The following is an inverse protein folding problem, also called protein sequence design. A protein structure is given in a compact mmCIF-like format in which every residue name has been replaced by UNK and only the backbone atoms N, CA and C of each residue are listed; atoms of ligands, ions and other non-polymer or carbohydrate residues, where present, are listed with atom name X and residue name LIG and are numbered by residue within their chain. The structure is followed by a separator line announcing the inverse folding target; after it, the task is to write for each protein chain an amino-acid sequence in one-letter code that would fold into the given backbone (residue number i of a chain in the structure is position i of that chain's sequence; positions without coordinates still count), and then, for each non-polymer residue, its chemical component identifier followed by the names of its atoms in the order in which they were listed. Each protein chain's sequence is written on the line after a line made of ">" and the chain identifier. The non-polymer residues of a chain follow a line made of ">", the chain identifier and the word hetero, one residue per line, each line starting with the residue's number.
data_IF_260201679405
#
_entry.id   IF_260201679405
#
_cell.length_a   1.000
_cell.length_b   1.000
_cell.length_c   1.000
_cell.angle_alpha   90.00
_cell.angle_beta   90.00
_cell.angle_gamma   90.00
#
_symmetry.space_group_name_H-M   'P 1'
#
loop_
_entity.id
_entity.type
_entity.pdbx_description
1 polymer ?
#
# COMPACT_ATOMS: atom_id res chain seq x y z
N UNK A 1 15.43 29.45 -15.23
CA UNK A 1 16.79 29.34 -14.50
C UNK A 1 17.05 30.06 -13.57
N UNK A 2 17.25 31.40 -14.20
CA UNK A 2 18.03 32.36 -13.59
C UNK A 2 17.40 33.05 -12.11
N UNK A 3 15.94 33.45 -12.32
CA UNK A 3 14.70 33.90 -11.06
C UNK A 3 14.52 32.85 -10.23
N UNK A 4 14.86 31.02 -10.37
CA UNK A 4 14.97 30.57 -9.34
C UNK A 4 15.91 30.85 -8.04
N UNK A 5 17.08 31.17 -8.78
CA UNK A 5 18.49 31.12 -7.69
C UNK A 5 18.31 32.73 -7.13
N UNK A 6 17.55 33.15 -7.41
CA UNK A 6 17.34 34.89 -6.69
C UNK A 6 16.60 34.71 -5.76
N UNK A 7 14.98 33.68 -5.87
CA UNK A 7 14.45 33.30 -4.76
C UNK A 7 14.13 31.89 -4.10
N UNK A 8 15.70 31.19 -4.37
CA UNK A 8 15.74 30.05 -4.13
C UNK A 8 14.40 29.07 -4.66
N UNK A 9 13.44 29.38 -5.05
CA UNK A 9 12.24 28.48 -5.43
C UNK A 9 12.43 28.15 -6.84
N UNK A 10 12.27 26.46 -6.71
CA UNK A 10 12.49 25.80 -8.14
C UNK A 10 11.39 25.52 -9.13
N UNK A 11 9.65 25.95 -8.27
CA UNK A 11 8.39 25.09 -8.88
C UNK A 11 8.52 23.57 -9.00
N UNK A 12 9.34 23.31 -8.02
CA UNK A 12 9.57 21.44 -8.74
C UNK A 12 9.24 20.59 -6.79
N UNK A 13 8.22 19.83 -6.90
CA UNK A 13 7.60 18.91 -5.71
C UNK A 13 8.49 17.26 -6.17
N UNK A 14 9.27 17.09 -5.30
CA UNK A 14 10.03 15.55 -5.31
C UNK A 14 8.61 15.19 -5.07
N UNK A 15 8.21 13.54 -5.72
CA UNK A 15 7.71 12.45 -4.91
C UNK A 15 8.84 11.12 -5.38
N UNK A 16 9.04 10.49 -4.22
CA UNK A 16 9.64 9.17 -3.95
C UNK A 16 8.41 8.54 -3.67
N UNK A 17 8.47 7.23 -4.61
CA UNK A 17 7.42 5.84 -4.19
C UNK A 17 8.19 4.81 -4.46
N UNK A 18 7.44 3.64 -3.58
CA UNK A 18 7.99 2.26 -3.76
C UNK A 18 8.38 1.66 -5.09
N UNK A 19 6.95 1.29 -5.85
CA UNK A 19 7.11 0.56 -6.93
C UNK A 19 6.07 1.64 -7.84
N UNK A 20 6.58 2.30 -8.95
CA UNK A 20 5.81 2.40 -10.10
C UNK A 20 4.97 1.70 -11.06
N UNK A 21 5.49 0.40 -10.94
CA UNK A 21 4.61 -0.48 -11.49
C UNK A 21 3.53 -1.02 -10.67
N UNK A 22 3.07 -0.63 -9.12
CA UNK A 22 1.94 -1.22 -8.16
C UNK A 22 0.80 -0.08 -9.08
N UNK A 23 0.11 -0.27 -9.50
CA UNK A 23 -1.34 0.90 -9.84
C UNK A 23 -1.20 1.98 -8.85
N UNK A 24 -1.57 1.18 -7.57
CA UNK A 24 -2.03 2.54 -6.80
C UNK A 24 -0.93 3.54 -6.53
N UNK A 25 0.38 3.29 -6.59
CA UNK A 25 1.83 4.39 -6.47
C UNK A 25 1.23 5.11 -7.56
N UNK A 26 0.78 4.70 -9.13
CA UNK A 26 0.90 5.72 -9.94
C UNK A 26 -0.90 6.16 -9.80
N UNK A 27 -1.42 6.06 -9.32
CA UNK A 27 -2.81 6.67 -9.06
C UNK A 27 -2.72 7.76 -8.31
N UNK A 28 -1.66 7.59 -7.31
CA UNK A 28 -1.06 9.04 -6.47
C UNK A 28 -0.48 9.62 -7.02
N UNK A 29 0.53 9.17 -8.09
CA UNK A 29 1.05 9.95 -8.81
C UNK A 29 0.73 10.92 -9.82
N UNK A 30 -0.59 10.68 -10.31
CA UNK A 30 -1.53 11.32 -11.20
C UNK A 30 -1.86 12.32 -10.43
N UNK A 31 -2.84 12.03 -9.40
CA UNK A 31 -3.49 12.83 -8.42
C UNK A 31 -2.32 14.25 -7.89
N UNK A 32 -0.97 14.14 -7.72
CA UNK A 32 0.05 14.89 -6.80
C UNK A 32 0.14 15.64 -8.59
N UNK A 33 0.32 15.05 -9.49
CA UNK A 33 0.47 16.01 -10.93
C UNK A 33 -0.41 17.05 -11.59
N UNK A 34 -1.74 16.36 -11.10
CA UNK A 34 -3.16 17.58 -11.44
C UNK A 34 -3.04 18.56 -10.52
N UNK A 35 -2.62 18.23 -9.72
CA UNK A 35 -2.46 19.38 -8.10
C UNK A 35 -1.41 20.26 -8.31
N UNK A 36 -0.44 19.92 -8.96
CA UNK A 36 1.31 20.39 -9.08
C UNK A 36 0.78 21.69 -10.09
N UNK A 37 -0.04 20.88 -11.22
CA UNK A 37 -0.25 21.59 -12.74
C UNK A 37 -1.34 22.44 -12.23
N UNK A 38 -2.20 22.33 -11.83
CA UNK A 38 -2.89 23.66 -11.12
C UNK A 38 -2.37 24.64 -10.59
N UNK A 39 -1.23 24.60 -10.06
CA UNK A 39 0.08 25.81 -9.32
C UNK A 39 0.59 26.11 -9.98
N UNK A 40 1.46 25.78 -11.27
CA UNK A 40 2.21 25.60 -11.91
C UNK A 40 3.78 25.33 -11.39
N UNK A 41 3.66 23.94 -10.55
CA UNK A 41 4.70 23.31 -10.17
C UNK A 41 5.00 22.10 -11.04
N UNK A 42 6.52 21.33 -11.37
CA UNK A 42 6.27 19.99 -11.66
C UNK A 42 6.59 19.42 -10.70
N UNK A 43 6.51 18.28 -11.22
CA UNK A 43 7.19 17.05 -10.32
C UNK A 43 8.04 16.05 -10.39
N UNK A 44 8.64 15.98 -10.09
CA UNK A 44 10.42 14.83 -9.99
C UNK A 44 9.86 13.70 -9.39
N UNK A 45 9.84 12.60 -10.14
CA UNK A 45 9.47 11.49 -9.64
C UNK A 45 10.91 10.92 -9.03
N UNK A 46 10.94 10.17 -7.50
CA UNK A 46 11.78 9.28 -7.77
C UNK A 46 11.16 7.84 -7.10
N UNK A 47 11.33 6.64 -7.65
CA UNK A 47 11.09 5.29 -7.81
C UNK A 47 12.28 4.72 -6.72
N UNK A 48 11.92 4.51 -5.69
CA UNK A 48 12.73 3.34 -4.97
C UNK A 48 12.71 1.93 -5.09
N UNK A 49 11.92 1.50 -6.11
CA UNK A 49 11.93 -0.05 -5.90
C UNK A 49 11.73 -1.07 -5.38
N UNK A 50 11.05 -0.55 -4.02
CA UNK A 50 10.96 -0.82 -2.65
C UNK A 50 12.17 -1.29 -2.03
N UNK A 51 13.40 -0.58 -2.15
CA UNK A 51 14.40 -0.66 -1.98
C UNK A 51 15.17 0.51 -0.72
N UNK A 52 15.08 0.08 0.64
CA UNK A 52 16.02 1.42 1.46
C UNK A 52 17.16 2.13 0.74
N UNK A 53 18.22 1.22 0.14
CA UNK A 53 19.09 2.29 -0.21
C UNK A 53 19.13 3.05 -1.49
N UNK A 54 17.86 2.70 -2.40
CA UNK A 54 17.39 3.80 -3.53
C UNK A 54 16.44 4.86 -2.89
N UNK A 55 15.97 4.25 -2.11
CA UNK A 55 15.09 5.38 -1.38
C UNK A 55 15.66 6.43 -0.62
N UNK A 56 17.69 6.19 0.37
CA UNK A 56 17.71 7.29 -0.02
C UNK A 56 18.60 8.21 -0.60
N UNK A 57 18.92 7.05 -1.50
CA UNK A 57 19.56 7.83 -2.75
C UNK A 57 18.70 8.73 -3.89
N UNK A 58 17.42 8.72 -3.33
CA UNK A 58 16.29 9.11 -3.92
C UNK A 58 16.55 10.78 -3.01
N UNK A 59 16.19 10.91 -1.68
CA UNK A 59 15.92 11.63 -0.90
C UNK A 59 17.28 12.52 -0.78
N UNK A 60 18.45 11.80 -1.25
CA UNK A 60 19.34 12.71 -1.78
C UNK A 60 19.43 13.29 -2.98
N UNK A 61 19.14 13.22 -3.61
CA UNK A 61 19.26 13.68 -5.02
C UNK A 61 18.15 14.82 -5.24
N UNK A 62 17.01 14.16 -4.46
CA UNK A 62 15.96 15.45 -4.54
C UNK A 62 16.19 16.44 -3.43
N UNK A 63 17.15 16.36 -2.36
CA UNK A 63 17.66 17.45 -1.98
C UNK A 63 18.74 18.41 -2.31
N UNK A 64 19.53 17.49 -3.41
CA UNK A 64 20.87 18.22 -4.84
C UNK A 64 20.15 18.98 -5.41
N UNK A 65 18.98 18.53 -6.22
CA UNK A 65 18.16 19.71 -7.00
C UNK A 65 17.09 20.59 -6.24
N UNK A 66 17.51 20.43 -5.08
CA UNK A 66 17.26 21.84 -4.97
C UNK A 66 15.34 22.07 -5.16
N UNK A 67 14.53 20.56 -4.64
CA UNK A 67 12.83 20.62 -4.85
C UNK A 67 12.45 21.59 -3.75
N UNK A 68 11.32 22.30 -4.14
CA UNK A 68 11.01 23.10 -3.62
C UNK A 68 9.77 22.34 -1.98
N UNK A 69 9.61 21.17 -1.75
CA UNK A 69 8.71 19.99 -0.83
C UNK A 69 9.10 18.81 -1.46
N UNK A 70 9.17 18.13 -0.95
CA UNK A 70 8.90 16.35 -0.94
C UNK A 70 7.94 15.78 -0.46
N UNK A 71 7.19 14.81 -1.17
CA UNK A 71 6.11 14.26 -0.45
C UNK A 71 6.93 12.45 -0.99
N UNK A 72 6.41 11.44 0.10
CA UNK A 72 7.19 10.43 -0.12
C UNK A 72 6.45 9.68 0.81
N UNK A 73 6.38 7.82 0.14
CA UNK A 73 5.60 6.62 0.50
C UNK A 73 7.03 6.27 0.85
N UNK A 74 7.21 5.55 1.88
CA UNK A 74 8.18 4.53 2.39
C UNK A 74 8.56 3.51 1.35
N UNK A 75 9.33 2.91 1.82
CA UNK A 75 9.78 1.50 0.91
C UNK A 75 9.26 0.39 2.13
N UNK A 76 9.20 -0.77 1.63
CA UNK A 76 8.50 -1.89 2.50
C UNK A 76 10.13 -2.26 3.42
N UNK A 77 11.14 -2.49 2.94
CA UNK A 77 12.43 -2.46 3.44
C UNK A 77 12.70 -1.32 4.36
N UNK A 78 11.94 -0.24 4.71
CA UNK A 78 12.35 0.84 5.96
C UNK A 78 11.72 0.33 7.13
N UNK A 79 12.34 -0.03 7.82
CA UNK A 79 11.83 -0.39 9.02
C UNK A 79 12.61 -0.26 10.04
N UNK A 80 12.15 0.34 11.70
CA UNK A 80 13.52 0.30 12.34
C UNK A 80 14.40 1.39 12.30
N UNK A 81 15.71 0.67 11.98
CA UNK A 81 17.28 1.38 12.37
C UNK A 81 16.81 2.30 10.84
N UNK A 82 16.12 1.53 9.49
CA UNK A 82 16.61 2.12 8.20
C UNK A 82 15.10 3.16 8.29
N UNK A 83 14.21 3.14 8.83
CA UNK A 83 13.24 4.17 9.29
C UNK A 83 14.38 5.30 9.86
N UNK A 84 14.91 5.32 10.97
CA UNK A 84 15.40 6.49 11.74
C UNK A 84 16.18 7.29 10.83
N UNK A 85 17.07 6.59 9.66
CA UNK A 85 17.79 6.80 9.15
C UNK A 85 17.53 7.40 7.53
N UNK A 86 16.61 7.25 7.34
CA UNK A 86 15.39 7.85 6.45
C UNK A 86 14.67 9.67 6.82
N UNK A 87 13.95 9.40 8.00
CA UNK A 87 13.62 10.18 8.79
C UNK A 87 14.35 11.25 9.15
N UNK A 88 15.79 10.81 9.97
CA UNK A 88 17.18 11.58 9.51
C UNK A 88 17.48 12.69 8.42
N UNK A 89 17.57 11.88 7.55
CA UNK A 89 18.04 12.40 5.78
C UNK A 89 16.79 13.57 5.53
N UNK A 90 15.66 13.18 6.08
CA UNK A 90 14.54 14.05 5.46
C UNK A 90 14.83 15.37 6.42
N UNK A 91 15.04 15.19 7.87
CA UNK A 91 15.23 16.24 8.54
C UNK A 91 16.25 17.47 7.57
N UNK A 92 17.01 16.48 7.26
CA UNK A 92 18.58 17.52 7.14
C UNK A 92 17.98 18.26 5.76
N UNK A 93 17.12 18.06 5.39
CA UNK A 93 16.52 18.41 3.64
C UNK A 93 16.44 20.19 4.22
N UNK A 94 16.24 20.64 4.90
CA UNK A 94 15.30 21.98 5.30
C UNK A 94 13.79 22.45 4.48
N UNK A 95 13.11 21.37 4.08
CA UNK A 95 12.40 22.03 3.09
C UNK A 95 11.14 20.94 3.92
N UNK A 96 9.88 21.37 3.34
CA UNK A 96 8.65 20.73 3.64
C UNK A 96 8.24 19.44 3.07
N UNK A 97 7.88 18.59 4.06
CA UNK A 97 8.08 17.16 3.51
C UNK A 97 6.51 16.55 4.20
N UNK A 98 5.96 16.13 2.68
CA UNK A 98 4.66 14.70 3.58
C UNK A 98 5.06 13.52 3.54
N UNK A 99 4.42 12.77 4.62
CA UNK A 99 4.74 11.39 4.50
C UNK A 99 3.13 11.12 4.00
N UNK A 100 3.08 10.21 3.15
CA UNK A 100 1.41 9.07 2.93
C UNK A 100 2.08 7.80 3.27
N UNK A 101 0.83 7.32 3.87
CA UNK A 101 0.97 5.76 4.67
C UNK A 101 1.62 5.67 5.46
N UNK A 102 2.48 6.88 5.88
CA UNK A 102 3.09 6.92 7.47
C UNK A 102 3.16 6.78 8.11
N UNK A 103 3.02 6.03 9.64
CA UNK A 103 2.95 6.77 10.66
C UNK A 103 4.61 7.45 10.93
N UNK A 104 3.78 8.76 11.89
CA UNK A 104 4.46 9.81 12.48
C UNK A 104 4.29 10.01 13.98
N UNK A 105 5.49 10.06 14.51
CA UNK A 105 5.61 10.00 16.22
C UNK A 105 4.86 11.69 16.30
N UNK A 106 4.69 12.26 17.57
CA UNK A 106 4.54 13.39 17.44
C UNK A 106 5.65 14.64 17.61
N UNK A 107 5.33 15.46 16.58
CA UNK A 107 6.13 16.44 16.35
C UNK A 107 7.29 16.11 15.09
N UNK A 108 6.71 15.15 14.38
CA UNK A 108 7.49 14.88 13.00
C UNK A 108 7.29 15.22 12.31
N UNK A 109 7.05 15.00 10.95
CA UNK A 109 6.42 15.20 9.17
C UNK A 109 4.87 15.57 9.63
N UNK A 110 4.58 16.06 8.10
CA UNK A 110 2.86 16.18 8.11
C UNK A 110 2.67 14.86 7.51
N UNK A 111 1.58 14.03 7.67
CA UNK A 111 0.94 12.84 7.48
C UNK A 111 0.14 12.62 6.84
N UNK A 112 -0.01 11.91 5.89
CA UNK A 112 -1.69 11.89 4.97
C UNK A 112 -2.01 10.19 5.04
N UNK A 113 -2.94 9.65 5.50
CA UNK A 113 -3.11 7.99 5.60
C UNK A 113 -4.81 7.73 5.38
N UNK A 114 -5.52 6.66 5.71
CA UNK A 114 -5.90 6.19 6.04
C UNK A 114 -6.37 5.74 6.98
N UNK A 115 -7.63 5.30 7.56
CA UNK A 115 -7.98 4.60 8.32
C UNK A 115 -7.37 3.14 8.62
N UNK A 116 -6.69 2.61 7.75
CA UNK A 116 -6.12 1.15 7.79
C UNK A 116 -6.97 -0.27 8.43
N UNK A 117 -6.93 0.12 9.87
CA UNK A 117 -7.47 -0.83 10.72
C UNK A 117 -8.99 -0.53 10.69
N UNK A 118 -9.68 0.55 10.29
CA UNK A 118 -11.07 0.38 10.54
C UNK A 118 -11.51 -0.38 8.80
N UNK A 119 -10.64 0.16 7.92
CA UNK A 119 -10.96 -0.47 6.42
C UNK A 119 -11.25 -1.96 6.52
N UNK A 120 -9.97 -2.30 7.21
CA UNK A 120 -10.28 -3.89 7.25
C UNK A 120 -11.12 -4.28 7.88
N UNK A 121 -11.01 -3.50 9.10
CA UNK A 121 -12.37 -4.11 10.00
C UNK A 121 -13.31 -4.46 9.37
N UNK A 122 -13.90 -3.01 8.43
CA UNK A 122 -15.20 -2.92 7.67
C UNK A 122 -15.27 -4.09 6.68
N UNK A 123 -14.24 -4.03 5.93
CA UNK A 123 -14.01 -5.47 4.99
C UNK A 123 -14.17 -6.84 5.33
N UNK A 124 -13.92 -7.03 6.84
CA UNK A 124 -14.42 -8.56 7.24
C UNK A 124 -15.13 -8.67 7.91
N UNK A 125 -16.29 -7.15 8.27
CA UNK A 125 -17.91 -7.09 8.89
C UNK A 125 -18.92 -7.46 7.01
N UNK A 126 -18.07 -7.15 6.21
CA UNK A 126 -18.98 -7.38 4.81
C UNK A 126 -18.65 -8.59 4.46
N UNK A 127 -17.94 -9.44 4.42
CA UNK A 127 -17.41 -10.63 4.75
C UNK A 127 -18.68 -11.77 5.22
N UNK A 128 -18.49 -11.51 6.36
CA UNK A 128 -18.74 -11.95 7.88
C UNK A 128 -21.17 -11.79 7.55
N UNK A 129 -21.11 -10.57 7.15
CA UNK A 129 -22.82 -10.40 6.64
C UNK A 129 -22.80 -11.41 5.36
N UNK A 130 -22.19 -11.74 4.57
CA UNK A 130 -22.86 -12.24 3.45
C UNK A 130 -22.20 -14.12 3.54
N UNK A 131 -22.18 -14.26 5.33
CA UNK A 131 -22.20 -15.59 5.78
C UNK A 131 -21.04 -16.39 5.73
N UNK A 132 -19.36 -15.86 5.24
CA UNK A 132 -18.50 -16.24 5.13
C UNK A 132 -18.05 -15.97 6.66
N UNK A 133 -17.58 -17.51 7.35
CA UNK A 133 -17.06 -17.98 8.92
C UNK A 133 -15.41 -18.09 8.87
N UNK A 134 -15.05 -18.80 7.32
CA UNK A 134 -13.83 -19.14 7.08
C UNK A 134 -13.13 -18.22 6.26
N UNK A 135 -12.31 -17.19 6.83
CA UNK A 135 -11.85 -16.33 5.80
C UNK A 135 -10.21 -15.94 5.84
N UNK A 136 -9.58 -16.21 4.74
CA UNK A 136 -8.27 -16.43 4.92
C UNK A 136 -8.16 -15.07 4.49
N UNK A 137 -6.21 -14.70 4.67
CA UNK A 137 -5.90 -12.92 4.84
C UNK A 137 -4.64 -13.38 4.14
N UNK A 138 -4.51 -12.42 2.87
CA UNK A 138 -3.09 -12.44 2.41
C UNK A 138 -2.49 -11.26 2.90
N UNK A 139 -1.83 -11.04 3.34
CA UNK A 139 -1.54 -9.73 4.12
C UNK A 139 -0.07 -9.47 3.15
N UNK A 140 -0.08 -8.51 3.46
CA UNK A 140 1.46 -7.70 3.06
C UNK A 140 2.19 -8.11 3.76
N UNK A 141 3.80 -7.21 3.82
CA UNK A 141 4.91 -7.74 4.87
C UNK A 141 4.89 -7.36 5.99
N UNK A 142 5.01 -8.43 6.94
CA UNK A 142 4.96 -7.65 8.44
C UNK A 142 5.74 -6.44 9.15
N UNK A 143 5.46 -6.18 9.95
CA UNK A 143 5.45 -4.95 10.50
C UNK A 143 6.07 -3.50 10.03
N UNK A 144 5.25 -3.48 8.62
CA UNK A 144 4.85 -2.46 7.83
C UNK A 144 3.48 -1.91 8.98
N UNK A 145 3.47 -0.74 8.96
CA UNK A 145 2.64 -0.25 10.32
C UNK A 145 0.85 -0.32 9.49
N UNK A 146 0.69 0.10 7.98
CA UNK A 146 0.01 -0.03 7.52
C UNK A 146 -0.94 -1.50 7.59
N UNK A 147 -0.04 -2.52 6.81
CA UNK A 147 -0.29 -3.79 6.91
C UNK A 147 -0.52 -4.76 8.17
N UNK A 148 0.16 -3.98 9.04
CA UNK A 148 0.08 -4.28 10.65
C UNK A 148 -1.36 -3.78 11.12
N UNK A 149 -1.87 -2.70 10.72
CA UNK A 149 -3.12 -1.89 10.80
C UNK A 149 -4.02 -2.88 10.38
N UNK A 150 -4.16 -3.18 8.70
CA UNK A 150 -5.19 -4.02 8.31
C UNK A 150 -5.11 -5.21 9.17
N UNK A 151 -4.09 -5.76 9.29
CA UNK A 151 -4.39 -7.36 9.91
C UNK A 151 -4.75 -7.24 11.25
N UNK A 152 -4.50 -6.15 12.23
CA UNK A 152 -5.50 -6.04 13.27
C UNK A 152 -6.84 -5.82 12.99
N UNK A 153 -7.20 -4.64 12.02
CA UNK A 153 -8.75 -4.66 11.63
C UNK A 153 -9.21 -6.17 11.29
N UNK A 154 -8.46 -7.23 10.27
CA UNK A 154 -8.87 -8.29 10.08
C UNK A 154 -9.38 -9.16 11.54
N UNK A 155 -8.22 -9.20 12.29
CA UNK A 155 -8.48 -10.37 13.57
C UNK A 155 -9.60 -9.70 14.31
N UNK A 156 -9.46 -8.16 14.54
CA UNK A 156 -10.03 -7.98 15.39
C UNK A 156 -11.75 -7.82 15.02
N UNK A 157 -11.87 -7.69 14.01
CA UNK A 157 -13.40 -8.04 13.31
C UNK A 157 -13.73 -9.37 13.52
N UNK A 158 -12.79 -10.68 12.99
CA UNK A 158 -13.25 -11.94 13.79
C UNK A 158 -13.99 -12.13 14.90
N UNK A 159 -12.89 -11.87 15.89
CA UNK A 159 -12.91 -12.03 17.14
C UNK A 159 -14.26 -11.70 18.02
N UNK A 160 -14.82 -9.95 17.26
CA UNK A 160 -15.85 -9.48 17.98
C UNK A 160 -17.02 -9.90 17.75
N UNK A 161 -16.99 -10.45 16.63
CA UNK A 161 -18.01 -11.59 15.69
C UNK A 161 -18.21 -13.09 16.23
N UNK A 162 -17.19 -13.30 16.61
CA UNK A 162 -17.30 -14.91 17.40
C UNK A 162 -16.86 -16.10 16.59
N UNK A 163 -15.94 -15.40 15.92
CA UNK A 163 -15.04 -16.37 14.68
C UNK A 163 -14.05 -16.40 15.29
N UNK A 164 -13.87 -17.57 15.41
CA UNK A 164 -12.01 -18.02 15.93
C UNK A 164 -11.04 -17.53 14.96
N UNK A 165 -10.46 -16.49 15.61
CA UNK A 165 -9.01 -16.40 14.43
C UNK A 165 -7.57 -17.74 14.43
N UNK A 166 -7.62 -18.18 13.10
CA UNK A 166 -6.90 -19.30 12.94
C UNK A 166 -5.79 -18.61 12.03
N UNK A 167 -4.40 -18.68 12.66
CA UNK A 167 -3.25 -18.25 12.11
C UNK A 167 -3.01 -19.18 10.72
N UNK A 168 -3.62 -19.95 10.85
CA UNK A 168 -3.33 -20.48 9.36
C UNK A 168 -4.09 -20.35 8.11
N UNK A 169 -5.10 -19.51 8.21
CA UNK A 169 -5.49 -19.05 7.44
C UNK A 169 -5.10 -17.66 7.29
N UNK A 170 -3.81 -17.02 7.85
CA UNK A 170 -2.80 -16.18 7.03
C UNK A 170 -1.61 -16.48 6.82
N UNK A 171 -1.24 -15.91 5.08
CA UNK A 171 -0.10 -15.97 4.29
C UNK A 171 0.13 -14.67 4.03
N UNK A 172 1.60 -13.79 4.37
CA UNK A 172 2.66 -13.60 4.67
C UNK A 172 2.97 -12.88 2.75
N UNK A 173 2.71 -11.99 2.44
CA UNK A 173 3.02 -11.40 0.89
C UNK A 173 3.83 -10.52 0.70
N UNK A 174 3.82 -9.69 -0.48
CA UNK A 174 4.81 -8.50 -0.72
C UNK A 174 4.04 -7.49 -1.20
N UNK A 175 2.81 -7.47 -1.19
CA UNK A 175 1.83 -6.43 -1.96
C UNK A 175 1.79 -6.81 -3.53
N UNK A 176 2.74 -7.99 -4.04
CA UNK A 176 2.46 -8.02 -6.05
C UNK A 176 1.46 -9.02 -6.33
N UNK A 177 1.29 -9.20 -7.26
CA UNK A 177 0.84 -10.25 -8.20
C UNK A 177 0.88 -11.56 -7.41
N UNK A 178 2.99 -11.50 -7.77
CA UNK A 178 3.43 -13.09 -7.50
C UNK A 178 2.80 -13.77 -5.85
N UNK A 179 2.84 -13.16 -5.20
CA UNK A 179 2.95 -13.50 -3.66
C UNK A 179 1.08 -13.67 -3.74
N UNK A 180 0.29 -13.10 -4.29
CA UNK A 180 -0.75 -13.86 -4.18
C UNK A 180 -0.96 -14.91 -4.64
N UNK A 181 -0.63 -15.03 -6.25
CA UNK A 181 -1.07 -16.05 -7.19
C UNK A 181 -0.28 -17.56 -5.61
N UNK A 182 0.74 -17.21 -5.40
CA UNK A 182 1.85 -18.25 -4.23
C UNK A 182 0.91 -18.33 -3.22
N UNK A 183 -0.15 -17.59 -2.84
CA UNK A 183 -0.39 -17.97 -1.47
C UNK A 183 -2.08 -19.40 -1.60
N UNK A 184 -2.48 -19.26 -2.65
CA UNK A 184 -3.54 -19.59 -3.01
C UNK A 184 -3.36 -21.31 -2.79
N UNK A 185 -1.88 -22.32 -3.46
CA UNK A 185 -2.05 -23.71 -2.96
C UNK A 185 -1.75 -24.12 -1.32
N UNK A 186 -1.14 -22.83 -0.50
CA UNK A 186 -1.35 -22.71 0.90
C UNK A 186 -2.39 -22.92 1.76
N UNK A 187 -3.36 -22.20 0.64
CA UNK A 187 -4.86 -21.37 1.53
C UNK A 187 -5.79 -22.35 1.30
N UNK A 188 -5.75 -22.94 -0.13
CA UNK A 188 -6.80 -24.18 -0.19
C UNK A 188 -7.13 -25.23 0.47
N UNK A 189 -5.60 -26.20 1.02
CA UNK A 189 -5.99 -27.41 2.12
C UNK A 189 -6.76 -26.91 3.61
N UNK A 190 -6.95 -25.22 3.65
CA UNK A 190 -7.57 -24.81 4.47
C UNK A 190 -9.15 -24.65 4.52
N UNK A 191 -9.46 -25.21 3.34
CA UNK A 191 -11.17 -24.66 2.64
C UNK A 191 -11.56 -23.31 3.51
N UNK A 192 -11.03 -22.19 2.86
CA UNK A 192 -11.46 -20.82 2.96
C UNK A 192 -12.47 -20.92 2.15
N UNK A 193 -14.00 -19.98 2.83
CA UNK A 193 -14.48 -19.64 1.90
C UNK A 193 -14.96 -18.21 1.03
N UNK A 194 -13.89 -17.70 1.97
CA UNK A 194 -13.69 -16.10 1.11
C UNK A 194 -12.50 -15.64 1.40
N UNK A 195 -11.42 -15.17 0.79
CA UNK A 195 -9.92 -14.42 0.88
C UNK A 195 -10.38 -13.28 0.93
N UNK A 196 -9.87 -12.59 2.05
CA UNK A 196 -9.32 -10.94 1.80
C UNK A 196 -7.75 -10.98 1.54
N UNK A 197 -7.93 -9.95 0.45
CA UNK A 197 -6.27 -9.72 0.18
C UNK A 197 -5.98 -8.09 0.25
N UNK A 198 -5.07 -7.87 1.56
CA UNK A 198 -4.35 -6.75 1.99
C UNK A 198 -3.84 -5.34 0.77
N UNK A 199 -3.98 -6.59 -0.29
CA UNK A 199 -3.99 -5.11 -1.64
C UNK A 199 -4.81 -5.94 -2.64
N UNK A 200 -5.08 -4.92 -3.90
CA UNK A 200 -5.39 -5.40 -4.83
C UNK A 200 -5.05 -6.44 -5.85
N UNK A 201 -3.85 -6.07 -5.76
CA UNK A 201 -2.38 -6.54 -7.07
C UNK A 201 -2.37 -7.91 -6.11
N UNK A 202 -2.23 -8.97 -4.86
CA UNK A 202 -2.56 -9.92 -4.54
C UNK A 202 -4.03 -10.52 -4.76
N UNK A 203 -4.60 -9.55 -4.73
CA UNK A 203 -6.00 -10.25 -4.97
C UNK A 203 -5.63 -10.85 -6.67
N UNK A 204 -5.71 -9.97 -7.42
CA UNK A 204 -5.75 -10.70 -8.67
C UNK A 204 -4.85 -12.00 -8.99
N UNK A 205 -3.43 -11.92 -8.14
CA UNK A 205 -2.73 -12.91 -7.99
C UNK A 205 -3.46 -14.32 -7.65
N UNK A 206 -4.44 -13.85 -6.40
CA UNK A 206 -5.35 -15.23 -5.81
C UNK A 206 -6.32 -15.33 -7.01
N UNK A 207 -6.96 -14.76 -7.45
CA UNK A 207 -8.13 -14.93 -8.68
C UNK A 207 -7.58 -15.95 -9.78
N UNK A 208 -6.63 -15.07 -10.24
CA UNK A 208 -6.22 -16.24 -11.51
C UNK A 208 -5.49 -17.62 -11.00
N UNK A 209 -4.56 -17.64 -9.59
CA UNK A 209 -4.17 -18.70 -9.03
C UNK A 209 -5.65 -19.69 -9.26
N UNK A 210 -6.49 -19.52 -8.10
CA UNK A 210 -7.82 -20.02 -8.27
C UNK A 210 -8.71 -20.62 -9.15
N UNK A 211 -8.35 -19.45 -10.40
CA UNK A 211 -8.75 -19.77 -11.96
C UNK A 211 -8.02 -21.32 -12.50
N UNK A 212 -6.61 -21.30 -12.40
CA UNK A 212 -5.99 -22.27 -12.92
C UNK A 212 -6.18 -23.48 -12.74
N UNK A 213 -6.34 -23.34 -11.21
CA UNK A 213 -7.05 -25.24 -10.76
C UNK A 213 -8.90 -25.09 -10.77
N UNK A 214 -9.14 -24.20 -11.51
CA UNK A 214 -10.68 -24.87 -11.57
C UNK A 214 -11.57 -24.23 -10.86
N UNK A 215 -11.05 -23.42 -9.77
CA UNK A 215 -12.35 -22.77 -8.62
C UNK A 215 -12.52 -21.29 -9.68
N UNK A 216 -14.19 -21.55 -9.41
CA UNK A 216 -14.70 -19.91 -9.92
C UNK A 216 -14.91 -19.27 -8.74
N UNK A 217 -13.94 -18.32 -8.90
CA UNK A 217 -14.26 -16.82 -8.18
C UNK A 217 -15.30 -15.64 -8.99
N UNK A 218 -17.29 -15.24 -7.67
CA UNK A 218 -17.22 -15.55 -6.53
C UNK A 218 -17.52 -17.03 -5.98
N UNK A 219 -17.90 -17.99 -6.90
CA UNK A 219 -18.81 -19.09 -6.88
C UNK A 219 -18.65 -20.26 -5.71
N UNK A 220 -17.33 -20.58 -5.90
CA UNK A 220 -16.72 -21.29 -5.21
C UNK A 220 -15.94 -20.61 -3.79
N UNK A 221 -15.55 -19.97 -4.09
CA UNK A 221 -14.35 -18.76 -2.94
C UNK A 221 -14.68 -17.21 -3.30
N UNK A 222 -14.70 -16.38 -2.36
CA UNK A 222 -15.18 -15.12 -2.96
C UNK A 222 -13.31 -14.63 -2.31
N UNK A 223 -13.42 -13.43 -3.38
CA UNK A 223 -12.10 -12.87 -3.16
C UNK A 223 -12.24 -11.58 -3.04
N UNK A 224 -11.93 -10.80 -2.15
CA UNK A 224 -11.94 -9.32 -1.33
C UNK A 224 -10.64 -8.46 -1.37
N UNK A 225 -10.64 -7.03 -2.12
CA UNK A 225 -9.57 -6.73 -2.25
C UNK A 225 -9.24 -5.73 -1.91
N UNK A 226 -8.22 -4.42 -1.32
CA UNK A 226 -8.22 -3.62 -0.60
C UNK A 226 -7.77 -2.44 -2.05
N UNK A 227 -7.96 -0.91 -1.61
CA UNK A 227 -7.27 0.04 -2.52
C UNK A 227 -7.99 0.33 -3.62
N UNK A 228 -9.20 -0.63 -4.31
CA UNK A 228 -9.82 -0.07 -5.48
C UNK A 228 -9.30 0.56 -6.39
N UNK A 229 -7.94 -0.05 -6.90
CA UNK A 229 -7.72 0.64 -8.11
C UNK A 229 -8.12 0.91 -9.50
N UNK A 230 -7.84 1.29 -10.57
CA UNK A 230 -8.83 1.54 -11.79
C UNK A 230 -8.84 0.03 -12.09
N UNK A 231 -8.23 -1.11 -12.16
CA UNK A 231 -8.04 -2.65 -12.89
C UNK A 231 -8.85 -3.23 -12.26
N UNK A 232 -9.78 -3.01 -10.92
CA UNK A 232 -11.03 -3.58 -10.34
C UNK A 232 -11.88 -3.87 -10.67
N UNK A 233 -12.49 -3.04 -11.92
CA UNK A 233 -13.39 -2.38 -12.49
C UNK A 233 -13.17 -3.04 -14.02
N UNK A 234 -12.21 -3.81 -14.52
CA UNK A 234 -12.17 -3.83 -15.56
C UNK A 234 -11.76 -5.21 -15.92
N UNK A 235 -11.34 -5.85 -14.59
CA UNK A 235 -11.14 -7.34 -15.18
C UNK A 235 -12.01 -8.03 -15.10
N UNK A 236 -11.76 -9.42 -16.00
CA UNK A 236 -12.68 -10.64 -16.16
C UNK A 236 -14.16 -10.35 -14.74
N UNK A 237 -13.85 -10.61 -13.62
CA UNK A 237 -14.54 -10.92 -12.78
C UNK A 237 -14.12 -9.47 -11.57
N UNK A 238 -14.58 -8.68 -11.52
CA UNK A 238 -14.80 -7.07 -11.06
C UNK A 238 -14.81 -7.60 -9.72
N UNK A 239 -13.49 -7.05 -9.11
CA UNK A 239 -13.26 -7.56 -7.71
C UNK A 239 -13.83 -6.30 -6.60
N UNK A 240 -14.39 -7.06 -5.76
CA UNK A 240 -14.89 -6.37 -4.68
C UNK A 240 -13.65 -5.64 -4.01
N UNK A 241 -13.21 -4.58 -3.91
CA UNK A 241 -12.78 -4.11 -2.50
C UNK A 241 -12.46 -2.73 -1.94
N UNK A 242 -11.85 -2.41 -0.90
CA UNK A 242 -12.37 -1.34 -0.20
C UNK A 242 -11.37 -0.22 -0.02
#
# INVERSE_FOLDING_TARGET
>A
FAVGLVKNITKTIGLIIPDITNVFFSEIVKGLEDKLHENEYNLMLGNSNDKHRLELSSVNMMNTQMVDGLVMIMSSETLGEKERQTLSALRKMNRPVVLIDCFNEPGGFSTVSIDNYKASYMAVEYLLSLGHHRIACICGPLGLKTNDDRLRGYTTALEQHGVSYDPALIVEGDFRYRSGYASIPVLLPKAPTAILCLNDMMAYGAINALKDQGIEVPDDISVMGFDDIFFSQIIAVPLTSI
#
